data_IF_570886975887
#
_entry.id   IF_570886975887
#
_cell.length_a   1.000
_cell.length_b   1.000
_cell.length_c   1.000
_cell.angle_alpha   90.00
_cell.angle_beta   90.00
_cell.angle_gamma   90.00
#
_symmetry.space_group_name_H-M   'P 1'
#
loop_
_entity.id
_entity.type
_entity.pdbx_description
1 polymer ?
#
# COMPACT_ATOMS: atom_id res chain seq x y z
N UNK A 1 -18.29 -14.84 15.56
CA UNK A 1 -17.32 -14.32 14.55
C UNK A 1 -17.31 -15.17 13.56
N UNK A 2 -17.23 -14.71 12.06
CA UNK A 2 -17.63 -14.95 11.00
C UNK A 2 -16.29 -16.23 10.74
N UNK A 3 -16.84 -17.70 10.48
CA UNK A 3 -15.57 -18.47 10.43
C UNK A 3 -14.57 -18.24 9.33
N UNK A 4 -14.66 -17.13 8.06
CA UNK A 4 -13.24 -17.06 7.42
C UNK A 4 -12.62 -16.02 8.67
N UNK A 5 -13.44 -15.05 8.97
CA UNK A 5 -12.02 -14.55 10.12
C UNK A 5 -11.80 -15.25 11.02
N UNK A 6 -12.25 -16.40 11.84
CA UNK A 6 -11.57 -17.25 12.79
C UNK A 6 -10.45 -17.86 11.87
N UNK A 7 -10.43 -18.63 10.82
CA UNK A 7 -8.97 -19.05 10.03
C UNK A 7 -8.27 -18.29 9.79
N UNK A 8 -8.67 -16.72 9.13
CA UNK A 8 -7.73 -15.78 9.18
C UNK A 8 -6.77 -15.40 10.36
N UNK A 9 -7.34 -14.86 11.63
CA UNK A 9 -6.86 -15.16 12.37
C UNK A 9 -5.71 -16.56 12.77
N UNK A 10 -6.55 -17.52 12.98
CA UNK A 10 -5.48 -19.02 13.24
C UNK A 10 -4.52 -18.98 12.42
N UNK A 11 -4.33 -18.41 10.88
CA UNK A 11 -3.20 -18.43 10.03
C UNK A 11 -2.25 -17.73 10.94
N UNK A 12 -2.52 -16.20 11.20
CA UNK A 12 -2.18 -15.55 11.71
C UNK A 12 -1.14 -15.67 13.15
N UNK A 13 -1.48 -16.52 13.80
CA UNK A 13 -1.44 -16.65 15.21
C UNK A 13 -0.22 -17.92 15.16
N UNK A 14 -0.55 -18.76 14.00
CA UNK A 14 0.53 -20.07 13.90
C UNK A 14 1.30 -19.44 12.77
N UNK A 15 1.66 -18.77 12.18
CA UNK A 15 1.98 -17.78 10.96
C UNK A 15 3.37 -18.93 11.33
N UNK A 16 4.54 -18.38 12.16
CA UNK A 16 5.65 -18.93 12.42
C UNK A 16 6.43 -20.51 11.67
N UNK A 17 4.59 -21.02 12.75
CA UNK A 17 5.48 -22.30 12.56
C UNK A 17 4.91 -22.98 11.14
N UNK A 18 3.96 -22.42 10.59
CA UNK A 18 3.67 -22.75 9.16
C UNK A 18 4.62 -22.42 8.27
N UNK A 19 5.14 -21.62 8.81
CA UNK A 19 6.42 -20.98 7.59
C UNK A 19 7.25 -21.95 7.85
N UNK A 20 7.85 -22.21 9.02
CA UNK A 20 8.92 -22.89 9.05
C UNK A 20 8.45 -24.63 8.85
N UNK A 21 7.03 -25.01 8.42
CA UNK A 21 6.75 -26.36 7.89
C UNK A 21 6.37 -26.33 6.70
N UNK A 22 6.15 -25.54 6.18
CA UNK A 22 6.21 -25.12 4.43
C UNK A 22 7.42 -25.21 3.86
N UNK A 23 8.26 -24.58 4.21
CA UNK A 23 9.32 -24.29 3.99
C UNK A 23 10.49 -26.23 3.87
N UNK A 24 10.38 -26.89 5.25
CA UNK A 24 10.86 -27.50 5.44
C UNK A 24 10.81 -28.93 4.07
N UNK A 25 9.10 -28.46 4.03
CA UNK A 25 8.56 -29.47 3.23
C UNK A 25 9.01 -28.97 2.24
N UNK A 26 8.40 -28.24 1.63
CA UNK A 26 9.46 -28.05 0.28
C UNK A 26 10.50 -28.22 -0.09
N UNK A 27 11.66 -27.92 1.08
CA UNK A 27 13.13 -28.29 0.58
C UNK A 27 12.81 -30.00 0.86
N UNK A 28 12.26 -30.76 1.12
CA UNK A 28 12.42 -32.09 1.13
C UNK A 28 11.34 -32.74 -0.34
N UNK A 29 10.94 -32.34 -0.30
CA UNK A 29 9.87 -32.38 -2.16
C UNK A 29 10.77 -31.65 -3.09
N UNK A 30 11.54 -30.79 -3.23
CA UNK A 30 12.36 -30.46 -3.81
C UNK A 30 13.55 -29.59 -4.03
N UNK A 31 14.84 -30.76 -3.95
CA UNK A 31 15.72 -31.00 -3.59
C UNK A 31 16.76 -29.66 -3.62
N UNK A 32 16.78 -28.97 -5.12
CA UNK A 32 17.66 -28.07 -5.38
C UNK A 32 17.33 -26.74 -4.73
N UNK A 33 16.35 -26.76 -3.99
CA UNK A 33 16.20 -25.78 -2.76
C UNK A 33 16.96 -25.59 -1.75
N UNK A 34 17.92 -26.80 -1.69
CA UNK A 34 18.90 -26.77 -0.40
C UNK A 34 20.39 -26.43 -0.95
N UNK A 35 20.23 -25.91 -2.28
CA UNK A 35 21.60 -25.93 -2.69
C UNK A 35 21.14 -24.21 -2.20
N UNK A 36 20.47 -23.51 -2.13
CA UNK A 36 20.14 -21.93 -1.69
C UNK A 36 21.05 -21.54 -1.23
N UNK A 37 21.80 -20.06 -1.39
CA UNK A 37 22.74 -19.87 -1.00
C UNK A 37 21.89 -19.16 0.88
N UNK A 38 22.63 -18.51 1.63
CA UNK A 38 22.03 -17.79 2.13
C UNK A 38 21.16 -16.66 2.63
N UNK A 39 20.94 -15.74 1.20
CA UNK A 39 20.37 -15.18 0.88
C UNK A 39 18.63 -15.24 0.52
N UNK A 40 19.29 -16.26 -0.46
CA UNK A 40 18.04 -17.48 -1.31
C UNK A 40 17.26 -17.93 -0.26
N UNK A 41 17.88 -18.61 0.56
CA UNK A 41 16.94 -19.28 1.98
C UNK A 41 16.75 -18.10 2.68
N UNK A 42 16.78 -16.99 3.05
CA UNK A 42 16.54 -16.24 3.42
C UNK A 42 14.98 -15.27 2.96
N UNK A 43 15.31 -14.97 1.75
CA UNK A 43 14.09 -14.76 0.63
C UNK A 43 13.21 -15.88 1.19
N UNK A 44 13.35 -17.07 0.63
CA UNK A 44 12.12 -18.21 0.52
C UNK A 44 11.28 -18.14 1.71
N UNK A 45 11.98 -18.19 2.90
CA UNK A 45 11.20 -17.94 3.97
C UNK A 45 10.40 -16.66 4.61
N UNK A 46 10.87 -15.41 3.99
CA UNK A 46 10.30 -14.28 4.34
C UNK A 46 9.01 -13.89 2.96
N UNK A 47 9.48 -14.86 1.51
CA UNK A 47 8.27 -14.91 0.34
C UNK A 47 6.93 -15.86 1.56
N UNK A 48 7.77 -16.87 1.67
CA UNK A 48 6.48 -17.75 2.64
C UNK A 48 5.71 -16.85 3.25
N UNK A 49 6.58 -16.27 4.54
CA UNK A 49 5.90 -14.99 5.32
C UNK A 49 4.67 -14.56 4.93
N UNK A 50 5.14 -13.68 3.44
CA UNK A 50 4.30 -12.64 3.02
C UNK A 50 2.88 -13.10 2.41
N UNK A 51 3.25 -14.90 1.88
CA UNK A 51 1.79 -15.31 1.20
C UNK A 51 0.75 -16.13 2.32
N UNK A 52 1.29 -15.84 3.58
CA UNK A 52 0.80 -16.69 5.21
C UNK A 52 -0.12 -15.36 5.72
N UNK A 53 0.40 -13.84 5.21
CA UNK A 53 0.27 -13.00 5.91
C UNK A 53 -0.98 -12.48 5.32
N UNK A 54 -1.26 -12.24 3.77
CA UNK A 54 -1.54 -11.81 2.78
C UNK A 54 -3.09 -12.68 2.73
N UNK A 55 -3.29 -14.03 2.78
CA UNK A 55 -4.08 -14.64 2.88
C UNK A 55 -4.70 -14.73 4.05
N UNK A 56 -4.06 -14.50 5.42
CA UNK A 56 -4.54 -14.62 6.55
C UNK A 56 -5.51 -13.16 6.90
N UNK A 57 -4.88 -11.94 6.45
CA UNK A 57 -5.69 -10.99 6.25
C UNK A 57 -6.70 -10.73 5.41
N UNK A 58 -6.95 -11.18 4.40
CA UNK A 58 -7.87 -11.38 3.27
C UNK A 58 -8.74 -12.08 3.68
N UNK A 59 -8.34 -13.08 4.56
CA UNK A 59 -9.72 -13.81 5.60
C UNK A 59 -10.61 -12.93 6.16
N UNK A 60 -9.52 -12.84 7.23
CA UNK A 60 -9.93 -11.47 8.26
C UNK A 60 -10.92 -10.87 7.87
N UNK A 61 -10.82 -10.24 7.09
CA UNK A 61 -11.31 -9.48 6.19
C UNK A 61 -12.89 -9.95 5.13
N UNK A 62 -13.03 -11.03 4.76
CA UNK A 62 -13.54 -11.68 3.84
C UNK A 62 -13.55 -10.94 2.72
N UNK A 63 -12.62 -10.75 2.27
CA UNK A 63 -12.09 -9.95 0.81
C UNK A 63 -11.39 -10.74 0.05
N UNK A 64 -11.60 -11.61 -0.78
CA UNK A 64 -10.67 -12.82 -1.66
C UNK A 64 -9.81 -11.55 -2.91
N UNK A 65 -10.54 -10.67 -3.17
CA UNK A 65 -9.78 -9.93 -4.34
C UNK A 65 -8.60 -9.27 -3.54
N UNK A 66 -8.51 -9.73 -2.49
CA UNK A 66 -7.30 -8.69 -1.80
C UNK A 66 -5.75 -9.54 -1.82
N UNK A 67 -6.46 -11.32 -1.53
CA UNK A 67 -5.52 -11.92 -1.73
C UNK A 67 -5.08 -12.55 -3.99
N UNK A 68 -5.65 -12.36 -4.29
CA UNK A 68 -6.12 -12.62 -6.01
C UNK A 68 -5.34 -11.08 -6.45
N UNK A 69 -5.47 -10.40 -6.02
CA UNK A 69 -4.32 -8.58 -6.85
C UNK A 69 -2.99 -9.35 -6.01
N UNK A 70 -3.16 -9.50 -4.80
CA UNK A 70 -1.36 -10.05 -4.14
C UNK A 70 -0.72 -10.73 -5.16
N UNK A 71 -1.68 -11.90 -5.37
CA UNK A 71 -1.12 -13.79 -5.85
C UNK A 71 -0.55 -12.88 -7.85
N UNK A 72 -1.35 -11.92 -8.27
CA UNK A 72 -0.93 -11.24 -9.62
C UNK A 72 0.14 -10.98 -9.76
N UNK A 73 0.61 -9.99 -8.58
CA UNK A 73 1.53 -9.38 -8.47
C UNK A 73 2.83 -10.27 -8.38
N UNK A 74 2.53 -10.48 -7.46
CA UNK A 74 3.48 -11.83 -7.08
C UNK A 74 4.33 -12.82 -8.56
N UNK A 75 2.82 -13.35 -9.12
CA UNK A 75 3.38 -13.45 -10.60
C UNK A 75 4.43 -12.96 -11.24
N UNK A 76 3.43 -11.72 -11.99
CA UNK A 76 4.39 -10.78 -12.54
C UNK A 76 6.10 -10.52 -11.88
N UNK A 77 6.23 -10.68 -10.55
CA UNK A 77 7.59 -10.18 -9.67
C UNK A 77 8.67 -11.87 -10.34
N UNK A 78 7.56 -12.77 -9.81
CA UNK A 78 9.06 -13.97 -9.73
C UNK A 78 9.27 -14.59 -11.24
N UNK A 79 8.50 -13.91 -12.21
CA UNK A 79 8.46 -14.05 -14.07
C UNK A 79 10.33 -13.32 -14.00
N UNK A 80 10.33 -11.94 -13.59
CA UNK A 80 11.34 -11.12 -13.76
C UNK A 80 12.64 -12.03 -13.33
N UNK A 81 12.87 -12.10 -12.04
CA UNK A 81 13.33 -13.60 -11.52
C UNK A 81 14.19 -14.51 -11.75
N UNK A 82 12.97 -15.34 -12.98
CA UNK A 82 13.13 -16.58 -13.35
C UNK A 82 12.97 -17.35 -12.48
N UNK A 83 12.39 -17.25 -11.25
CA UNK A 83 12.02 -18.37 -10.64
C UNK A 83 10.32 -19.17 -11.27
N UNK A 84 10.55 -20.60 -11.46
CA UNK A 84 10.17 -21.34 -11.97
C UNK A 84 8.58 -21.03 -11.18
N UNK A 85 7.25 -20.84 -12.02
CA UNK A 85 5.84 -21.09 -11.52
C UNK A 85 5.37 -22.37 -10.67
N UNK A 86 6.08 -23.53 -11.09
CA UNK A 86 6.13 -24.79 -9.78
C UNK A 86 6.41 -24.82 -8.68
N UNK A 87 7.72 -23.67 -8.07
CA UNK A 87 8.33 -23.63 -6.95
C UNK A 87 6.79 -23.05 -6.16
N UNK A 88 6.20 -21.97 -7.04
CA UNK A 88 4.99 -21.23 -6.02
C UNK A 88 4.13 -22.00 -5.87
N UNK A 89 3.60 -23.01 -7.26
CA UNK A 89 2.62 -23.93 -7.00
C UNK A 89 2.71 -24.91 -5.59
N UNK A 90 3.65 -25.26 -5.68
CA UNK A 90 4.45 -26.39 -4.89
C UNK A 90 4.20 -25.91 -3.40
N UNK A 91 4.58 -24.63 -3.13
CA UNK A 91 4.37 -23.29 -1.69
C UNK A 91 3.18 -23.54 -1.43
N UNK A 92 1.78 -23.24 -2.73
CA UNK A 92 0.68 -23.19 -2.19
C UNK A 92 0.12 -24.57 -1.96
N UNK A 93 0.34 -25.80 -2.65
CA UNK A 93 -0.22 -27.19 -2.30
C UNK A 93 0.05 -27.34 -1.01
N UNK A 94 1.62 -26.84 -0.71
CA UNK A 94 2.43 -27.70 0.42
C UNK A 94 1.56 -26.78 2.00
N UNK A 95 1.25 -25.04 1.66
CA UNK A 95 0.61 -24.66 2.41
C UNK A 95 -1.03 -25.05 2.87
N UNK A 96 -1.57 -25.68 1.90
CA UNK A 96 -3.33 -26.41 2.06
C UNK A 96 -2.73 -27.82 2.65
N UNK A 97 -1.77 -28.47 2.67
CA UNK A 97 -1.67 -29.48 3.37
C UNK A 97 -1.30 -28.91 4.83
N UNK A 98 -0.48 -28.45 5.15
CA UNK A 98 -0.21 -27.57 6.49
C UNK A 98 -1.22 -27.12 7.10
N UNK A 99 -2.59 -26.45 6.28
CA UNK A 99 -3.65 -26.10 7.28
C UNK A 99 -4.43 -27.24 7.21
N UNK A 100 -4.30 -28.15 6.48
CA UNK A 100 -5.24 -29.24 6.42
C UNK A 100 -5.11 -30.57 8.26
N UNK A 101 -3.76 -29.93 8.53
CA UNK A 101 -2.75 -31.03 9.37
C UNK A 101 -2.85 -30.45 10.79
N UNK A 102 -2.75 -29.32 10.49
CA UNK A 102 -2.90 -28.05 12.11
C UNK A 102 -3.96 -27.38 12.45
N UNK A 103 -5.17 -27.23 11.40
CA UNK A 103 -6.52 -26.53 11.50
C UNK A 103 -7.84 -28.48 11.74
N UNK A 104 -8.50 -27.71 12.02
CA UNK A 104 -9.82 -28.26 12.09
C UNK A 104 -10.95 -26.97 12.70
N UNK A 105 -10.66 -25.91 11.83
CA UNK A 105 -11.48 -24.43 12.23
C UNK A 105 -12.17 -24.84 11.14
N UNK A 106 -13.51 -24.01 11.47
CA UNK A 106 -15.06 -23.65 10.62
C UNK A 106 -13.98 -22.22 10.07
N UNK A 107 -14.19 -22.38 8.66
CA UNK A 107 -13.53 -21.32 7.75
C UNK A 107 -12.40 -22.15 6.95
N UNK A 108 -12.06 -23.03 7.20
CA UNK A 108 -10.66 -24.11 6.10
C UNK A 108 -11.09 -24.32 4.91
N UNK A 109 -12.29 -24.41 5.15
CA UNK A 109 -12.58 -24.48 3.23
C UNK A 109 -12.08 -23.50 2.38
N UNK A 110 -13.43 -21.79 2.83
CA UNK A 110 -12.70 -20.69 2.32
C UNK A 110 -11.21 -20.62 2.62
N UNK A 111 -10.01 -20.75 3.22
CA UNK A 111 -8.52 -20.92 3.11
C UNK A 111 -8.13 -21.47 2.24
N UNK A 112 -8.54 -22.75 2.21
CA UNK A 112 -8.40 -23.84 0.71
C UNK A 112 -8.96 -23.18 -0.70
N UNK A 113 -9.85 -22.88 -0.70
CA UNK A 113 -10.25 -21.76 -1.90
C UNK A 113 -9.55 -20.90 -2.16
N UNK A 114 -9.01 -20.02 -1.40
CA UNK A 114 -8.39 -18.93 -1.83
C UNK A 114 -6.92 -19.28 -2.50
N UNK A 115 -6.92 -20.61 -1.69
CA UNK A 115 -5.33 -21.01 -1.91
C UNK A 115 -5.32 -21.89 -3.68
N UNK A 116 -6.91 -22.40 -4.01
CA UNK A 116 -6.52 -22.99 -5.31
C UNK A 116 -6.93 -21.76 -6.19
N UNK A 117 -7.58 -21.08 -6.39
CA UNK A 117 -7.69 -19.81 -6.63
C UNK A 117 -6.32 -18.78 -7.32
N UNK A 118 -5.54 -19.27 -6.39
CA UNK A 118 -3.60 -18.61 -6.42
C UNK A 118 -3.43 -19.91 -7.12
N UNK A 119 -3.18 -21.21 -7.09
CA UNK A 119 -2.83 -21.74 -8.46
C UNK A 119 -3.09 -21.76 -9.74
N UNK A 120 -4.28 -21.33 -9.58
CA UNK A 120 -5.25 -21.23 -10.87
C UNK A 120 -4.93 -19.86 -11.46
N UNK A 121 -4.50 -18.57 -11.17
CA UNK A 121 -3.86 -17.39 -11.40
C UNK A 121 -2.41 -17.85 -12.09
N UNK A 122 -1.57 -18.77 -11.14
CA UNK A 122 -0.04 -19.12 -11.47
C UNK A 122 0.00 -19.73 -13.05
N UNK A 123 -0.81 -20.51 -13.21
CA UNK A 123 -1.40 -21.46 -14.28
C UNK A 123 -2.03 -20.47 -15.30
N UNK A 124 -2.54 -19.60 -15.09
CA UNK A 124 -3.27 -18.78 -16.47
C UNK A 124 -2.16 -18.39 -17.09
N UNK A 125 -2.83 -17.45 -17.79
CA UNK A 125 -1.88 -16.27 -18.72
C UNK A 125 -0.83 -15.19 -17.99
N UNK A 126 0.00 -14.60 -17.96
CA UNK A 126 0.23 -13.47 -16.98
C UNK A 126 -0.32 -12.42 -17.57
N UNK A 127 -0.89 -11.37 -16.61
CA UNK A 127 -1.17 -10.18 -17.00
C UNK A 127 -0.77 -9.29 -17.82
N UNK A 128 -1.16 -8.17 -19.11
CA UNK A 128 -0.33 -7.84 -19.42
C UNK A 128 -0.19 -6.52 -18.22
N UNK A 129 0.98 -5.77 -18.20
CA UNK A 129 1.38 -4.35 -17.12
C UNK A 129 1.20 -3.10 -17.94
N UNK A 130 0.40 -2.51 -18.29
CA UNK A 130 0.67 -1.61 -18.52
C UNK A 130 1.51 0.08 -17.68
N UNK A 131 1.86 1.10 -18.68
CA UNK A 131 1.90 2.23 -18.31
C UNK A 131 1.22 2.99 -17.57
N UNK A 132 1.89 3.45 -16.34
CA UNK A 132 0.83 4.24 -15.42
C UNK A 132 1.15 6.21 -16.20
N UNK A 133 1.98 5.95 -17.03
CA UNK A 133 2.00 7.26 -17.93
C UNK A 133 1.26 6.78 -19.19
N UNK A 134 0.19 7.28 -19.19
CA UNK A 134 -1.15 7.50 -20.57
C UNK A 134 -0.57 8.01 -20.86
N UNK A 135 -1.37 7.93 -22.34
CA UNK A 135 -1.21 8.84 -23.41
C UNK A 135 -2.14 9.97 -23.54
N UNK A 136 -3.52 10.00 -22.74
CA UNK A 136 -4.16 11.15 -22.35
C UNK A 136 -3.92 12.13 -21.07
N UNK A 137 -2.37 11.64 -20.37
CA UNK A 137 -2.26 12.57 -19.32
C UNK A 137 -1.87 13.72 -19.99
N UNK A 138 -2.40 14.68 -19.51
CA UNK A 138 -2.03 16.26 -20.04
C UNK A 138 -0.10 16.79 -19.83
N UNK A 139 0.54 15.70 -19.51
CA UNK A 139 1.66 15.87 -18.48
C UNK A 139 2.60 15.03 -18.83
N UNK A 140 2.15 14.09 -19.93
CA UNK A 140 2.49 12.67 -20.47
C UNK A 140 4.35 13.41 -20.72
N UNK A 141 4.86 13.96 -21.46
CA UNK A 141 6.06 14.73 -21.42
C UNK A 141 6.88 14.40 -20.99
N UNK A 142 5.80 15.71 -20.01
CA UNK A 142 6.77 15.74 -18.72
C UNK A 142 7.34 14.75 -17.92
N UNK A 143 5.94 14.32 -17.40
CA UNK A 143 6.01 12.70 -16.85
C UNK A 143 7.36 11.89 -17.04
N UNK A 144 7.40 11.52 -18.48
CA UNK A 144 8.27 11.11 -19.07
C UNK A 144 10.14 11.15 -18.98
N UNK A 145 9.79 12.50 -18.69
CA UNK A 145 11.18 13.30 -18.94
C UNK A 145 11.68 13.29 -17.70
N UNK A 146 10.67 13.60 -16.71
CA UNK A 146 11.01 13.22 -15.11
C UNK A 146 11.51 12.13 -14.57
N UNK A 147 10.80 10.90 -15.06
CA UNK A 147 11.17 9.51 -14.93
C UNK A 147 12.77 9.13 -15.54
N UNK A 148 13.19 9.54 -16.69
CA UNK A 148 14.31 9.42 -17.20
C UNK A 148 15.30 9.69 -16.48
N UNK A 149 15.28 11.80 -15.97
CA UNK A 149 16.15 12.20 -15.96
C UNK A 149 16.46 11.15 -14.07
N UNK A 150 15.34 11.02 -13.10
CA UNK A 150 15.74 10.55 -12.26
C UNK A 150 16.27 8.92 -12.23
N UNK A 151 16.15 8.50 -13.40
CA UNK A 151 16.54 7.26 -13.00
C UNK A 151 17.90 6.62 -14.14
N UNK A 152 18.30 8.17 -14.83
CA UNK A 152 19.65 8.71 -15.38
C UNK A 152 20.62 9.00 -13.45
N UNK A 153 19.92 9.04 -12.28
CA UNK A 153 20.22 9.93 -11.59
C UNK A 153 20.73 11.37 -11.51
N UNK A 154 20.13 12.01 -12.32
CA UNK A 154 19.81 13.52 -12.65
C UNK A 154 19.05 14.11 -11.99
N UNK A 155 18.65 14.55 -10.70
CA UNK A 155 17.85 15.08 -10.12
C UNK A 155 17.58 16.25 -10.03
N UNK A 156 19.08 16.95 -10.03
CA UNK A 156 19.19 18.37 -10.85
C UNK A 156 18.30 18.83 -11.99
N UNK A 157 18.53 18.38 -13.01
CA UNK A 157 17.48 18.72 -14.17
C UNK A 157 16.15 17.97 -14.29
N UNK A 158 15.64 16.97 -13.72
CA UNK A 158 14.80 16.52 -12.97
C UNK A 158 13.70 17.83 -12.41
N UNK A 159 14.56 18.84 -11.54
CA UNK A 159 13.84 19.62 -10.54
C UNK A 159 13.47 21.06 -11.21
N UNK A 160 14.83 21.00 -12.49
CA UNK A 160 14.50 22.43 -13.42
C UNK A 160 13.67 22.37 -14.01
N UNK A 161 12.90 20.84 -14.60
CA UNK A 161 11.98 20.66 -15.48
C UNK A 161 10.97 20.70 -14.64
N UNK A 162 10.52 20.33 -13.40
CA UNK A 162 9.17 20.52 -12.58
C UNK A 162 9.38 22.55 -12.69
N UNK A 163 10.28 23.22 -12.49
CA UNK A 163 10.07 24.72 -11.84
C UNK A 163 9.91 24.95 -13.13
N UNK A 164 10.23 24.57 -14.57
CA UNK A 164 9.78 25.30 -15.78
C UNK A 164 8.68 25.21 -16.35
N UNK A 165 7.86 23.77 -15.75
CA UNK A 165 6.59 23.36 -16.39
C UNK A 165 5.78 24.56 -15.01
N UNK A 166 5.98 24.70 -14.03
CA UNK A 166 5.56 25.96 -12.66
C UNK A 166 5.50 27.34 -13.59
N UNK A 167 6.55 27.89 -14.30
CA UNK A 167 6.79 28.84 -14.79
C UNK A 167 5.66 29.17 -15.98
N UNK A 168 5.86 28.20 -16.70
CA UNK A 168 5.05 27.79 -17.85
C UNK A 168 3.03 27.86 -17.63
N UNK A 169 2.80 28.20 -16.14
CA UNK A 169 1.62 28.43 -15.93
C UNK A 169 0.83 26.68 -15.33
N UNK A 170 1.74 25.65 -15.26
CA UNK A 170 0.94 24.42 -14.15
C UNK A 170 0.64 24.59 -12.79
N UNK A 171 -0.14 24.23 -12.33
CA UNK A 171 -0.37 24.07 -11.03
C UNK A 171 -0.10 23.44 -10.08
N UNK A 172 0.84 23.53 -8.62
CA UNK A 172 1.32 22.45 -7.74
C UNK A 172 0.55 21.03 -7.67
N UNK A 173 -0.67 21.08 -7.76
CA UNK A 173 -1.83 20.34 -7.89
C UNK A 173 -1.71 19.60 -9.41
N UNK A 174 -1.60 20.46 -10.96
CA UNK A 174 -1.25 18.93 -12.11
C UNK A 174 0.08 18.59 -11.73
N UNK A 175 0.98 18.72 -11.29
CA UNK A 175 2.62 18.66 -11.23
C UNK A 175 2.26 17.35 -10.02
N UNK A 176 1.39 17.52 -9.29
CA UNK A 176 1.10 16.49 -7.91
C UNK A 176 0.52 15.21 -8.39
N UNK A 177 -0.66 15.66 -9.29
CA UNK A 177 -1.41 14.38 -9.91
C UNK A 177 -0.68 13.57 -11.26
N UNK A 178 -0.62 14.73 -12.30
CA UNK A 178 -0.37 14.61 -13.26
C UNK A 178 1.34 13.59 -13.95
N UNK A 179 2.28 14.92 -13.13
CA UNK A 179 3.79 14.13 -12.92
C UNK A 179 4.11 13.34 -11.71
N UNK A 180 4.40 14.03 -10.51
CA UNK A 180 4.73 12.89 -9.39
C UNK A 180 3.98 11.54 -8.87
N UNK A 181 2.36 11.93 -9.20
CA UNK A 181 1.76 10.04 -8.50
C UNK A 181 1.86 9.29 -9.33
N UNK A 182 1.98 9.91 -10.50
CA UNK A 182 1.84 9.10 -12.15
C UNK A 182 3.19 8.15 -12.17
N UNK A 183 4.61 8.89 -11.83
CA UNK A 183 6.11 8.61 -11.83
C UNK A 183 6.12 7.90 -11.03
N UNK A 184 6.18 8.23 -9.88
CA UNK A 184 5.91 6.89 -8.46
C UNK A 184 5.52 6.09 -9.07
N UNK A 185 4.03 5.60 -9.65
CA UNK A 185 3.26 4.66 -9.57
C UNK A 185 4.17 3.63 -10.89
N UNK A 186 4.61 4.44 -11.87
CA UNK A 186 5.48 3.59 -13.02
C UNK A 186 7.00 3.19 -12.06
N UNK A 187 7.59 4.05 -11.29
CA UNK A 187 8.76 3.43 -10.76
C UNK A 187 9.02 2.03 -9.99
N UNK A 188 7.37 1.98 -9.46
CA UNK A 188 7.17 0.46 -8.92
C UNK A 188 6.25 -0.35 -9.72
N UNK A 189 6.02 0.11 -11.06
CA UNK A 189 6.04 -0.84 -11.96
C UNK A 189 7.53 -1.43 -12.58
N UNK A 190 8.05 -0.26 -12.82
CA UNK A 190 9.53 -0.72 -13.47
C UNK A 190 10.16 -1.41 -12.75
N UNK A 191 10.02 -1.42 -11.31
CA UNK A 191 10.95 -2.31 -10.08
C UNK A 191 10.18 -3.60 -10.34
N UNK A 192 8.90 -3.49 -10.03
CA UNK A 192 8.07 -5.43 -10.21
C UNK A 192 8.66 -5.79 -11.80
N UNK A 193 9.07 -4.81 -12.92
CA UNK A 193 9.06 -5.44 -13.92
C UNK A 193 10.92 -6.08 -14.12
N UNK A 194 11.41 -5.60 -12.54
CA UNK A 194 13.26 -5.88 -12.91
C UNK A 194 13.60 -5.01 -14.15
N UNK A 195 13.39 -3.79 -14.33
CA UNK A 195 13.98 -2.72 -15.26
C UNK A 195 15.02 -1.81 -14.78
N UNK A 196 14.63 -1.50 -12.98
CA UNK A 196 14.99 -1.07 -12.23
C UNK A 196 15.33 -1.63 -10.84
N UNK A 197 16.55 -1.21 -9.72
CA UNK A 197 16.65 -2.09 -8.96
C UNK A 197 16.14 -1.24 -7.95
N UNK A 198 16.29 -1.76 -6.54
CA UNK A 198 15.83 -1.23 -5.27
C UNK A 198 16.12 0.06 -5.26
N UNK A 199 17.73 0.45 -4.95
CA UNK A 199 18.15 1.53 -4.53
C UNK A 199 17.97 2.22 -5.73
N UNK A 200 17.31 2.50 -7.03
CA UNK A 200 17.19 3.30 -7.76
C UNK A 200 15.40 3.72 -7.78
N UNK A 201 14.87 2.62 -7.02
CA UNK A 201 13.74 3.23 -6.54
C UNK A 201 13.58 3.93 -5.64
N UNK A 202 14.18 4.21 -4.55
CA UNK A 202 14.50 4.99 -3.38
C UNK A 202 15.27 5.79 -3.73
N UNK A 203 16.67 6.56 -4.63
CA UNK A 203 16.93 7.12 -5.06
C UNK A 203 15.31 8.23 -5.52
N UNK A 204 14.80 7.44 -6.68
CA UNK A 204 13.77 8.37 -7.12
C UNK A 204 12.67 8.95 -5.96
N UNK A 205 12.61 7.99 -5.32
CA UNK A 205 11.34 8.70 -4.08
C UNK A 205 11.69 9.21 -3.20
N UNK A 206 13.23 9.35 -2.98
CA UNK A 206 14.11 10.91 -1.82
C UNK A 206 14.06 11.60 -2.87
N UNK A 207 14.64 12.02 -4.29
CA UNK A 207 14.50 13.02 -5.15
C UNK A 207 13.10 13.38 -5.07
N UNK A 208 12.45 12.84 -5.36
CA UNK A 208 10.99 13.29 -5.71
C UNK A 208 10.44 14.63 -4.25
N UNK A 209 10.64 13.84 -2.93
CA UNK A 209 10.26 14.31 -2.22
C UNK A 209 11.37 15.48 -1.52
N UNK A 210 12.68 15.48 -2.12
CA UNK A 210 13.51 16.74 -2.17
C UNK A 210 13.53 17.85 -3.07
N UNK A 211 12.37 17.44 -4.40
CA UNK A 211 11.68 18.36 -5.19
C UNK A 211 10.07 19.22 -4.73
N UNK A 212 9.66 18.43 -4.00
CA UNK A 212 8.34 18.52 -3.09
C UNK A 212 8.81 19.20 -2.27
N UNK A 213 9.47 18.93 -1.54
CA UNK A 213 10.26 20.08 -0.27
C UNK A 213 10.47 21.46 -0.61
N UNK A 214 11.13 21.60 -2.33
CA UNK A 214 11.06 22.91 -2.45
C UNK A 214 10.11 23.48 -3.32
N UNK A 215 9.21 23.08 -3.50
CA UNK A 215 7.58 23.47 -3.86
C UNK A 215 7.18 24.19 -2.99
N UNK A 216 7.21 24.46 -1.51
CA UNK A 216 6.60 24.75 -0.54
C UNK A 216 6.38 26.41 -0.67
N UNK A 217 7.48 27.25 -1.19
CA UNK A 217 7.33 28.31 -0.78
C UNK A 217 6.12 29.23 -2.23
N UNK A 218 5.88 28.28 -3.10
CA UNK A 218 4.27 28.31 -3.80
C UNK A 218 3.03 27.76 -3.21
N UNK A 219 3.40 27.05 -2.59
CA UNK A 219 1.96 26.42 -1.14
C UNK A 219 1.45 27.46 -0.64
N UNK A 220 1.88 28.25 -0.05
CA UNK A 220 1.18 29.85 1.28
C UNK A 220 0.42 30.41 0.87
N UNK A 221 0.01 30.66 -0.22
CA UNK A 221 -0.63 31.78 -0.93
C UNK A 221 -2.16 31.73 -0.38
N UNK A 222 -2.81 30.87 0.00
CA UNK A 222 -3.77 30.64 0.27
C UNK A 222 -4.17 30.95 1.49
N UNK A 223 -5.19 31.91 2.11
CA UNK A 223 -5.80 32.26 3.70
C UNK A 223 -5.98 30.85 3.87
N UNK A 224 -5.50 30.77 5.22
CA UNK A 224 -5.98 29.57 6.55
C UNK A 224 -7.34 29.38 6.74
N UNK A 225 -8.28 28.39 6.79
CA UNK A 225 -9.52 27.99 6.78
C UNK A 225 -9.84 27.76 8.49
N UNK A 226 -8.90 27.56 8.98
CA UNK A 226 -9.19 27.00 10.56
C UNK A 226 -9.46 25.62 10.52
N UNK A 227 -9.81 24.57 9.57
CA UNK A 227 -10.05 23.11 9.52
C UNK A 227 -8.67 22.78 9.76
N UNK A 228 -8.51 21.53 10.19
CA UNK A 228 -7.71 20.73 10.90
C UNK A 228 -7.55 19.31 10.70
N UNK A 229 -6.54 18.61 9.91
CA UNK A 229 -6.55 17.18 9.34
C UNK A 229 -4.98 16.48 9.99
N UNK A 230 -5.44 15.76 10.40
CA UNK A 230 -4.35 14.53 10.55
C UNK A 230 -4.23 13.76 9.36
N UNK A 231 -2.61 13.25 9.19
CA UNK A 231 -2.65 12.33 7.87
C UNK A 231 -1.37 11.46 7.87
N UNK A 232 -1.66 10.26 8.03
CA UNK A 232 -0.53 9.34 8.48
C UNK A 232 -0.94 8.21 7.78
N UNK A 233 0.79 7.47 7.61
CA UNK A 233 0.69 5.96 7.48
C UNK A 233 0.61 4.83 8.91
N UNK A 234 -0.32 4.16 8.76
CA UNK A 234 -0.37 3.29 9.93
C UNK A 234 0.56 2.63 10.27
N UNK A 235 0.78 2.01 10.88
CA UNK A 235 2.05 1.30 11.49
C UNK A 235 2.20 0.00 10.96
N UNK A 236 3.64 0.19 10.21
CA UNK A 236 3.75 -1.02 9.64
C UNK A 236 3.93 -0.54 8.12
N UNK A 237 3.07 0.81 7.74
CA UNK A 237 3.10 0.70 6.38
C UNK A 237 4.43 2.18 6.43
N UNK A 238 5.41 1.93 4.88
CA UNK A 238 6.26 2.83 4.46
C UNK A 238 6.34 3.55 3.42
N UNK A 239 4.79 3.59 2.61
CA UNK A 239 4.84 4.20 1.20
C UNK A 239 3.79 5.38 1.38
N UNK A 240 4.79 6.24 2.30
CA UNK A 240 4.41 7.71 2.69
C UNK A 240 4.44 8.66 2.14
N UNK A 241 4.59 8.23 0.48
CA UNK A 241 4.69 9.74 -0.38
C UNK A 241 3.54 10.01 -0.83
N UNK A 242 2.73 9.04 -1.30
CA UNK A 242 1.07 9.35 -1.36
C UNK A 242 0.26 10.20 -0.20
N UNK A 243 0.29 9.91 1.06
CA UNK A 243 -0.23 10.88 2.23
C UNK A 243 0.73 12.02 2.17
N UNK A 244 1.60 11.93 1.90
CA UNK A 244 2.14 13.08 1.79
C UNK A 244 1.90 14.13 0.93
N UNK A 245 1.72 14.38 -0.23
CA UNK A 245 0.80 14.78 -1.23
C UNK A 245 -0.50 15.46 -1.04
N UNK A 246 -1.20 14.31 -0.26
CA UNK A 246 -2.80 14.45 0.03
C UNK A 246 -2.53 15.84 1.05
N UNK A 247 -1.49 15.45 2.03
CA UNK A 247 -1.05 16.67 3.00
C UNK A 247 -1.01 18.29 2.64
N UNK A 248 0.20 18.16 1.49
CA UNK A 248 0.59 19.38 0.62
C UNK A 248 -0.81 19.90 0.03
N UNK A 249 -1.59 19.22 -0.63
CA UNK A 249 -2.77 19.40 -0.95
C UNK A 249 -3.92 19.96 -0.78
N UNK A 250 -3.80 19.46 0.92
CA UNK A 250 -4.86 19.97 1.99
C UNK A 250 -4.20 21.62 2.55
N UNK A 251 -2.79 21.65 2.32
CA UNK A 251 -2.56 22.92 3.03
C UNK A 251 -2.64 24.21 1.37
N UNK A 252 -2.37 23.80 0.38
CA UNK A 252 -3.03 24.13 -0.46
C UNK A 252 -4.01 24.82 -1.35
N UNK A 253 -4.78 24.18 0.05
CA UNK A 253 -6.53 24.56 -0.25
C UNK A 253 -7.12 24.99 0.92
N UNK A 254 -5.95 25.69 1.86
CA UNK A 254 -6.15 26.50 3.37
C UNK A 254 -6.24 25.59 4.67
N UNK A 255 -6.05 24.31 4.59
CA UNK A 255 -6.34 23.78 5.59
C UNK A 255 -4.89 23.45 6.62
N UNK A 256 -5.09 23.26 7.95
CA UNK A 256 -4.36 22.87 8.83
C UNK A 256 -3.40 21.47 8.92
N UNK A 257 -2.72 20.90 8.12
CA UNK A 257 -2.74 19.44 7.94
C UNK A 257 -1.40 18.85 8.71
N UNK A 258 -1.68 18.35 8.80
CA UNK A 258 -0.35 17.69 10.08
C UNK A 258 -0.03 16.16 9.79
N UNK A 259 0.97 16.54 8.84
CA UNK A 259 1.28 14.72 8.46
C UNK A 259 2.33 14.51 9.23
N UNK A 260 2.21 13.30 9.61
CA UNK A 260 3.17 12.38 10.34
C UNK A 260 3.96 11.62 10.45
N UNK A 261 3.65 10.95 8.46
CA UNK A 261 4.87 10.17 7.65
C UNK A 261 4.14 8.62 7.66
N UNK A 262 5.46 8.02 7.78
CA UNK A 262 5.13 6.45 7.72
C UNK A 262 5.23 5.69 9.23
N UNK A 263 4.99 4.43 9.37
CA UNK A 263 5.16 3.77 9.97
C UNK A 263 4.45 4.24 11.22
N UNK A 264 3.41 5.31 11.99
CA UNK A 264 3.05 6.06 12.63
C UNK A 264 2.38 5.37 13.45
N UNK A 265 3.07 4.76 15.32
CA UNK A 265 2.30 4.52 16.32
C UNK A 265 1.37 5.05 16.42
N UNK A 266 0.37 3.69 16.41
CA UNK A 266 -1.45 4.21 16.85
C UNK A 266 -1.79 5.13 17.94
N UNK A 267 -1.03 4.77 19.24
CA UNK A 267 -0.83 5.74 20.37
C UNK A 267 -0.79 7.05 20.27
N UNK A 268 0.39 6.70 19.86
CA UNK A 268 0.73 8.72 19.61
C UNK A 268 -0.45 9.11 18.62
N UNK A 269 -0.68 8.35 17.24
CA UNK A 269 -1.56 9.06 16.46
C UNK A 269 -2.66 9.69 17.30
N UNK A 270 -3.09 8.88 18.39
CA UNK A 270 -4.60 9.05 19.33
C UNK A 270 -4.09 10.48 19.75
N UNK A 271 -2.97 10.68 20.38
CA UNK A 271 -2.34 11.72 20.95
C UNK A 271 -1.92 12.63 20.47
N UNK A 272 -1.37 13.09 19.09
CA UNK A 272 -1.79 13.82 17.99
C UNK A 272 -2.57 14.30 17.78
N UNK A 273 -3.94 13.44 17.37
CA UNK A 273 -5.51 13.73 17.23
C UNK A 273 -5.97 14.61 18.32
N UNK A 274 -5.80 14.51 19.89
CA UNK A 274 -6.08 15.57 20.57
C UNK A 274 -5.45 16.67 20.80
N UNK A 275 -3.80 16.09 21.10
CA UNK A 275 -3.06 17.52 20.67
C UNK A 275 -3.43 18.70 19.96
N UNK A 276 -3.55 18.08 19.01
CA UNK A 276 -3.72 19.20 17.49
C UNK A 276 -5.74 19.55 17.12
N UNK A 277 -6.04 18.74 18.19
CA UNK A 277 -8.08 19.18 17.88
C UNK A 277 -8.31 18.88 16.34
N UNK A 278 -7.99 18.23 15.73
CA UNK A 278 -8.18 17.35 14.58
C UNK A 278 -9.79 16.80 14.27
N UNK A 279 -10.52 17.68 13.62
CA UNK A 279 -11.53 16.99 13.51
C UNK A 279 -12.17 15.46 12.25
N UNK A 280 -11.05 15.59 11.45
CA UNK A 280 -10.78 14.44 10.19
C UNK A 280 -9.09 13.97 10.37
N UNK A 281 -9.22 12.79 10.08
CA UNK A 281 -7.84 12.29 10.25
C UNK A 281 -8.06 11.07 8.70
N UNK A 282 -7.12 11.25 7.84
CA UNK A 282 -6.94 10.49 7.04
C UNK A 282 -5.29 9.35 7.04
N UNK A 283 -6.39 8.35 6.76
CA UNK A 283 -5.02 7.40 7.14
C UNK A 283 -4.89 6.29 5.58
N UNK A 284 -3.55 6.40 5.54
CA UNK A 284 -3.17 5.56 4.09
C UNK A 284 -2.61 4.36 4.43
N UNK A 285 -3.16 3.21 3.51
CA UNK A 285 -2.74 1.98 3.27
C UNK A 285 -2.80 1.64 2.28
N UNK A 286 -0.75 0.75 1.94
CA UNK A 286 -0.75 0.44 0.75
C UNK A 286 -0.62 -1.08 0.40
N UNK A 287 0.05 -1.58 1.64
CA UNK A 287 0.10 -3.29 2.04
C UNK A 287 -0.83 -3.57 3.03
N UNK A 288 -1.59 -4.48 2.16
CA UNK A 288 -2.83 -5.43 2.53
C UNK A 288 -3.13 -5.97 3.89
N UNK A 289 -1.63 -6.64 4.25
CA UNK A 289 -1.26 -6.96 5.79
C UNK A 289 -1.25 -6.03 6.90
N UNK A 290 -1.34 -4.48 6.88
CA UNK A 290 -1.40 -3.66 7.37
C UNK A 290 -3.21 -3.53 7.58
N UNK A 291 -4.01 -3.74 7.12
CA UNK A 291 -5.72 -3.20 7.17
C UNK A 291 -6.24 -3.38 8.54
N UNK A 292 -5.89 -4.93 9.41
CA UNK A 292 -5.77 -4.80 10.64
C UNK A 292 -5.47 -3.88 11.90
N UNK A 293 -4.52 -3.43 11.43
CA UNK A 293 -3.63 -2.37 12.27
C UNK A 293 -4.79 -1.01 12.30
N UNK A 294 -4.89 -1.05 11.00
CA UNK A 294 -6.48 0.15 10.70
C UNK A 294 -7.55 0.29 11.33
N UNK A 295 -8.11 -1.38 11.45
CA UNK A 295 -9.60 -1.79 12.28
C UNK A 295 -9.36 -1.38 13.91
N UNK A 296 -7.94 -1.81 14.43
CA UNK A 296 -7.82 -2.01 15.38
C UNK A 296 -7.59 -0.04 16.08
N UNK A 297 -6.65 0.53 14.93
CA UNK A 297 -6.78 1.66 15.11
C UNK A 297 -7.62 2.81 15.48
N UNK A 298 -8.84 1.98 14.22
CA UNK A 298 -10.50 2.90 14.15
C UNK A 298 -11.36 2.48 15.97
N UNK A 299 -11.44 1.64 16.21
CA UNK A 299 -11.18 0.91 17.66
C UNK A 299 -11.11 1.71 18.64
N UNK A 300 -10.10 2.02 18.84
CA UNK A 300 -9.02 2.55 19.80
C UNK A 300 -9.74 4.11 19.57
N UNK A 301 -9.66 4.63 18.78
CA UNK A 301 -10.06 6.14 18.53
C UNK A 301 -11.77 6.29 19.17
N UNK A 302 -12.80 5.25 18.44
CA UNK A 302 -13.79 5.22 18.91
C UNK A 302 -14.20 4.84 20.30
N UNK A 303 -13.11 4.04 21.25
CA UNK A 303 -13.42 3.84 22.77
C UNK A 303 -13.09 5.18 23.53
N UNK A 304 -12.44 6.41 23.00
CA UNK A 304 -11.56 7.17 23.99
C UNK A 304 -12.55 8.26 23.72
N UNK A 305 -12.99 8.83 24.52
CA UNK A 305 -14.12 10.05 24.79
C UNK A 305 -13.47 10.83 24.20
N UNK A 306 -12.46 11.38 24.55
CA UNK A 306 -12.01 12.84 23.82
C UNK A 306 -11.79 12.92 22.89
N UNK A 307 -12.04 11.87 21.57
CA UNK A 307 -11.48 11.93 20.01
C UNK A 307 -12.69 10.63 19.39
N UNK A 308 -13.67 10.39 19.99
CA UNK A 308 -14.49 9.09 19.57
C UNK A 308 -15.12 9.84 18.59
N UNK A 309 -15.86 10.93 18.41
CA UNK A 309 -16.16 11.73 17.56
C UNK A 309 -15.55 12.26 15.81
N UNK A 310 -14.09 11.92 16.13
CA UNK A 310 -13.37 12.51 14.61
C UNK A 310 -13.49 11.39 13.46
N UNK A 311 -13.73 12.17 12.66
CA UNK A 311 -14.20 11.65 11.37
C UNK A 311 -13.12 10.68 10.60
N UNK A 312 -13.21 9.42 10.18
CA UNK A 312 -12.03 8.97 9.68
C UNK A 312 -12.04 8.74 8.46
N UNK A 313 -11.25 8.76 7.44
CA UNK A 313 -11.08 8.68 5.73
C UNK A 313 -10.11 7.76 5.78
N UNK A 314 -10.29 6.77 4.90
CA UNK A 314 -9.16 5.67 4.56
C UNK A 314 -8.94 5.88 3.22
N UNK A 315 -8.18 5.29 2.70
CA UNK A 315 -7.59 5.43 1.12
C UNK A 315 -6.19 4.78 1.42
N UNK A 316 -5.64 4.31 -0.51
CA UNK A 316 -4.62 3.99 -0.84
C UNK A 316 -5.25 2.23 -1.60
N UNK A 317 -4.40 1.83 -1.61
CA UNK A 317 -4.53 0.53 -2.80
C UNK A 317 -5.17 -0.44 -2.27
N UNK A 318 -5.42 -0.81 -1.27
CA UNK A 318 -6.73 -2.43 -0.81
C UNK A 318 -7.94 -1.53 -0.66
N UNK A 319 -8.29 -0.48 -0.56
CA UNK A 319 -9.42 0.15 -0.42
C UNK A 319 -10.35 0.61 -2.03
N UNK A 320 -9.02 0.81 -3.41
CA UNK A 320 -9.51 1.09 -4.31
C UNK A 320 -10.18 -0.50 -5.45
N UNK A 321 -9.80 -1.11 -4.04
CA UNK A 321 -9.91 -3.36 -4.82
C UNK A 321 -11.53 -3.23 -4.38
N UNK A 322 -11.94 -2.83 -3.27
CA UNK A 322 -12.97 -2.97 -2.84
C UNK A 322 -13.99 -2.34 -2.82
N UNK A 323 -15.40 -2.74 -2.83
CA UNK A 323 -16.47 -1.61 -2.76
C UNK A 323 -16.86 -0.85 -0.64
N UNK A 324 -16.93 -2.20 -0.03
CA UNK A 324 -17.38 -1.94 1.09
C UNK A 324 -15.98 -2.18 2.21
N UNK A 325 -14.79 -2.12 2.40
CA UNK A 325 -14.02 -2.32 3.07
C UNK A 325 -14.20 -1.60 3.90
N UNK A 326 -14.08 -0.25 3.72
CA UNK A 326 -13.57 0.92 4.81
C UNK A 326 -15.06 1.09 5.59
N UNK A 327 -16.11 0.52 5.28
CA UNK A 327 -17.71 0.19 5.82
C UNK A 327 -17.46 -0.65 7.10
N UNK A 328 -16.93 -1.60 6.82
CA UNK A 328 -16.75 -3.13 7.65
C UNK A 328 -15.35 -2.91 8.67
N UNK A 329 -14.57 -2.27 8.17
CA UNK A 329 -13.62 -1.66 9.60
C UNK A 329 -13.89 -0.42 9.98
N UNK A 330 -15.13 -0.05 10.08
CA UNK A 330 -15.88 0.81 10.78
C UNK A 330 -15.02 2.58 10.70
N UNK A 331 -14.81 3.04 9.28
CA UNK A 331 -14.12 4.24 8.63
C UNK A 331 -15.68 5.01 8.63
N UNK A 332 -15.05 6.34 8.60
CA UNK A 332 -16.53 7.11 7.99
C UNK A 332 -16.45 7.40 6.62
N UNK A 333 -15.43 7.57 5.83
CA UNK A 333 -15.03 7.80 4.64
C UNK A 333 -14.27 6.86 4.11
N UNK A 334 -14.17 6.72 2.40
CA UNK A 334 -12.87 6.30 1.71
C UNK A 334 -13.09 7.02 0.83
N UNK A 335 -11.34 7.65 -0.03
CA UNK A 335 -11.12 8.28 -0.83
C UNK A 335 -9.85 7.52 -1.66
N UNK A 336 -10.65 7.85 -2.93
CA UNK A 336 -9.77 7.07 -4.03
C UNK A 336 -8.54 7.80 -4.50
N UNK A 337 -8.82 9.07 -3.84
CA UNK A 337 -7.85 10.53 -4.22
C UNK A 337 -7.91 11.74 -4.25
N UNK A 338 -7.24 12.74 -4.03
CA UNK A 338 -6.86 14.27 -3.28
C UNK A 338 -8.29 14.44 -3.32
N UNK A 339 -8.90 14.93 -4.43
CA UNK A 339 -10.34 15.47 -4.85
C UNK A 339 -11.09 14.84 -4.00
N UNK A 340 -11.84 13.66 -4.10
CA UNK A 340 -12.95 12.69 -3.08
C UNK A 340 -12.62 13.28 -1.58
N UNK A 341 -10.97 13.11 -0.95
CA UNK A 341 -10.41 12.69 0.09
C UNK A 341 -10.79 14.58 0.65
N UNK A 342 -10.93 15.66 -0.39
CA UNK A 342 -10.70 16.56 0.41
C UNK A 342 -12.84 17.26 -0.16
N UNK A 343 -13.16 16.69 -0.59
CA UNK A 343 -14.93 16.78 -0.34
C UNK A 343 -15.40 16.02 0.77
N UNK A 344 -14.80 14.85 1.42
CA UNK A 344 -15.05 14.24 1.98
C UNK A 344 -14.87 14.75 3.57
N UNK A 345 -13.90 15.76 3.35
CA UNK A 345 -13.23 15.79 4.92
C UNK A 345 -13.80 17.65 4.99
N UNK A 346 -14.42 18.13 3.89
CA UNK A 346 -15.15 19.63 3.87
C UNK A 346 -16.70 19.00 4.42
N UNK A 347 -17.11 18.14 4.10
CA UNK A 347 -18.21 17.98 4.15
C UNK A 347 -18.79 17.30 5.70
N UNK A 348 -17.59 16.53 6.20
CA UNK A 348 -17.49 16.13 7.74
C UNK A 348 -17.43 17.73 8.60
N UNK A 349 -16.70 19.09 8.01
CA UNK A 349 -16.54 19.86 8.60
C UNK A 349 -17.59 20.99 9.03
N UNK A 350 -18.88 20.42 7.98
CA UNK A 350 -20.19 21.19 7.92
C UNK A 350 -20.93 20.60 9.13
N UNK A 351 -21.05 19.18 9.25
CA UNK A 351 -21.74 18.47 10.37
C UNK A 351 -20.77 18.96 11.29
#
# INVERSE_FOLDING_TARGET
MNPTKKAGLKIQDSKDLLVEYIVAKQIELQPVLSEYNFQQKRSFYEDTEYHLSYLAESLKLNEPILFEEYIKWVKIFFSTINLPPEHIIANFKITKDALRLFFNEEGLEEALTYLDNAIDIFQSESPKFDSYILDDNPFKDIAQNYLNFLIEGNKDDAAKLIYHTLENGATIKDIYLNVFQVTQKEVGRLWQLGKIFVAQEHFITAATQFIMSRLYPYMFSNPKQNKKICIACINGELHELGPRMIADLFELNGWDAYYFGANTPQLSLIKAISLYKAKVIAISVTMTYNLSAVEELILKIRNDEAIKDVKIIVGGYPFNLTKDLWRNIGADGYASNFDSALALANYFYIQ
#
